data_IF_310560154567
#
_entry.id   IF_310560154567
#
_cell.length_a   1.000
_cell.length_b   1.000
_cell.length_c   1.000
_cell.angle_alpha   90.00
_cell.angle_beta   90.00
_cell.angle_gamma   90.00
#
_symmetry.space_group_name_H-M   'P 1'
#
loop_
_entity.id
_entity.type
_entity.pdbx_description
1 polymer ?
#
# COMPACT_ATOMS: atom_id res chain seq x y z
N UNK A 1 -42.85 5.18 7.11
CA UNK A 1 -41.63 5.38 7.37
C UNK A 1 -41.31 5.48 8.75
N UNK A 2 -39.61 4.88 8.98
CA UNK A 2 -39.43 4.73 10.59
C UNK A 2 -38.85 5.98 10.95
N UNK A 3 -39.34 6.50 11.96
CA UNK A 3 -39.11 8.08 12.57
C UNK A 3 -38.04 6.93 13.67
N UNK A 4 -36.98 8.09 14.11
CA UNK A 4 -36.04 7.66 15.70
C UNK A 4 -36.95 8.06 16.73
N UNK A 5 -36.74 7.84 18.00
CA UNK A 5 -37.22 8.58 18.92
C UNK A 5 -36.44 9.34 19.64
N UNK A 6 -37.03 10.33 20.22
CA UNK A 6 -36.19 11.66 20.26
C UNK A 6 -34.67 11.67 21.08
N UNK A 7 -34.14 10.58 22.00
CA UNK A 7 -33.18 10.23 22.62
C UNK A 7 -32.25 9.89 21.43
N UNK A 8 -32.65 8.65 20.44
CA UNK A 8 -31.76 8.14 19.25
C UNK A 8 -31.38 9.53 18.53
N UNK A 9 -32.60 10.34 17.79
CA UNK A 9 -32.02 11.50 16.96
C UNK A 9 -31.07 12.39 17.56
N UNK A 10 -31.19 13.03 18.94
CA UNK A 10 -30.33 13.40 18.96
C UNK A 10 -29.30 12.93 19.24
N UNK A 11 -28.74 11.58 19.56
CA UNK A 11 -27.42 10.80 19.37
C UNK A 11 -27.01 10.86 17.92
N UNK A 12 -27.92 10.32 16.95
CA UNK A 12 -27.69 10.36 15.48
C UNK A 12 -27.03 11.64 14.94
N UNK A 13 -27.68 12.81 15.40
CA UNK A 13 -27.15 13.97 14.70
C UNK A 13 -25.13 14.70 15.18
N UNK A 14 -25.12 13.85 15.83
CA UNK A 14 -24.09 14.30 15.97
C UNK A 14 -22.78 13.28 15.39
N UNK A 15 -23.26 11.90 15.03
CA UNK A 15 -23.02 11.61 14.20
C UNK A 15 -22.14 11.90 12.95
N UNK A 16 -21.13 11.69 12.39
CA UNK A 16 -19.84 12.37 11.23
C UNK A 16 -21.11 11.80 10.08
N UNK A 17 -21.80 12.51 9.11
CA UNK A 17 -22.63 12.89 7.57
C UNK A 17 -21.67 11.78 7.16
N UNK A 18 -22.86 10.96 6.41
CA UNK A 18 -22.28 10.15 5.52
C UNK A 18 -23.41 10.00 3.97
N UNK A 19 -22.82 9.59 2.89
CA UNK A 19 -23.28 10.15 1.92
C UNK A 19 -25.01 9.78 1.31
N UNK A 20 -25.03 8.59 2.44
CA UNK A 20 -26.46 7.83 2.65
C UNK A 20 -27.33 8.96 3.62
N UNK A 21 -27.33 9.72 4.27
CA UNK A 21 -27.77 10.22 5.42
C UNK A 21 -28.51 11.61 4.87
N UNK A 22 -27.68 12.60 3.97
CA UNK A 22 -27.53 13.83 3.45
C UNK A 22 -28.75 13.43 2.16
N UNK A 23 -29.28 14.54 1.84
CA UNK A 23 -30.19 14.40 0.62
C UNK A 23 -29.32 15.42 -0.65
N UNK A 24 -30.47 15.72 -1.14
CA UNK A 24 -29.36 16.71 -2.58
C UNK A 24 -28.77 17.65 -2.20
N UNK A 25 -27.25 17.59 -2.94
CA UNK A 25 -26.36 18.65 -2.66
C UNK A 25 -25.69 18.71 -1.75
N UNK A 26 -25.19 17.62 -1.08
CA UNK A 26 -24.51 17.21 -0.39
C UNK A 26 -23.79 15.82 -0.90
N UNK A 27 -22.24 16.13 -1.51
CA UNK A 27 -21.25 15.28 -1.93
C UNK A 27 -20.05 15.11 -0.63
N UNK A 28 -20.06 13.66 -0.51
CA UNK A 28 -18.67 13.40 0.05
C UNK A 28 -17.63 12.20 -0.65
N UNK A 29 -16.54 12.64 -0.80
CA UNK A 29 -15.76 11.60 -1.29
C UNK A 29 -15.55 10.39 -0.50
N UNK A 30 -14.79 9.35 -1.15
CA UNK A 30 -14.91 8.02 -0.84
C UNK A 30 -12.99 7.66 -0.76
N UNK A 31 -12.19 8.87 -0.96
CA UNK A 31 -10.81 8.64 -1.37
C UNK A 31 -9.86 8.11 -2.47
N UNK A 32 -11.09 7.99 -3.55
CA UNK A 32 -10.70 7.40 -4.98
C UNK A 32 -9.40 8.17 -5.63
N UNK A 33 -9.52 9.49 -4.86
CA UNK A 33 -8.38 10.58 -5.82
C UNK A 33 -8.91 10.80 -6.91
N UNK A 34 -8.53 12.03 -7.46
CA UNK A 34 -8.48 12.62 -8.80
C UNK A 34 -7.90 12.39 -9.86
N UNK A 35 -8.66 11.69 -11.04
CA UNK A 35 -8.33 10.96 -11.77
C UNK A 35 -8.06 11.92 -13.17
N UNK A 36 -8.22 13.21 -12.98
CA UNK A 36 -8.61 14.26 -13.89
C UNK A 36 -9.19 15.47 -13.40
N UNK A 37 -9.98 16.54 -14.28
CA UNK A 37 -10.19 17.25 -14.28
C UNK A 37 -11.43 17.59 -15.07
N UNK A 38 -13.01 18.34 -14.26
CA UNK A 38 -13.59 19.11 -15.07
C UNK A 38 -13.21 20.08 -16.33
N UNK A 39 -14.04 20.55 -17.01
CA UNK A 39 -13.81 21.03 -18.25
C UNK A 39 -14.37 22.15 -17.65
N UNK A 40 -13.77 23.71 -17.68
CA UNK A 40 -14.05 25.33 -17.14
C UNK A 40 -13.91 26.21 -18.23
N UNK A 41 -14.81 27.25 -18.47
CA UNK A 41 -14.65 28.16 -19.17
C UNK A 41 -13.52 28.82 -18.71
N UNK A 42 -12.77 30.23 -19.23
CA UNK A 42 -11.59 30.53 -19.52
C UNK A 42 -12.11 31.40 -18.62
N UNK A 43 -13.08 31.96 -18.13
CA UNK A 43 -13.82 32.74 -16.99
C UNK A 43 -13.98 32.32 -15.99
N UNK A 44 -13.75 30.83 -15.91
CA UNK A 44 -14.02 30.32 -14.36
C UNK A 44 -15.18 29.36 -14.46
N UNK A 45 -16.59 29.92 -15.36
CA UNK A 45 -17.60 29.23 -15.30
C UNK A 45 -18.14 27.97 -16.37
N UNK A 46 -18.94 27.28 -15.40
CA UNK A 46 -19.03 25.91 -16.14
C UNK A 46 -19.68 26.02 -17.20
N UNK A 47 -19.50 25.31 -18.03
CA UNK A 47 -19.78 24.87 -19.75
C UNK A 47 -21.38 24.64 -19.53
N UNK A 48 -22.39 25.56 -19.25
CA UNK A 48 -24.00 25.10 -19.66
C UNK A 48 -23.67 24.78 -20.71
N UNK A 49 -24.53 23.06 -21.05
CA UNK A 49 -25.33 22.85 -20.11
C UNK A 49 -24.95 21.83 -19.15
N UNK A 50 -23.98 21.57 -19.36
CA UNK A 50 -22.98 20.30 -19.15
C UNK A 50 -21.19 20.28 -18.80
N UNK A 51 -21.40 20.37 -17.16
CA UNK A 51 -19.74 19.96 -16.97
C UNK A 51 -18.97 18.62 -17.23
N UNK A 52 -18.46 18.38 -18.37
CA UNK A 52 -17.80 16.84 -18.35
C UNK A 52 -16.28 16.90 -17.95
N UNK A 53 -16.21 15.29 -17.18
CA UNK A 53 -15.06 15.43 -16.59
C UNK A 53 -14.02 14.64 -17.39
N UNK A 54 -13.27 15.03 -17.45
CA UNK A 54 -12.02 14.68 -18.29
C UNK A 54 -10.68 13.82 -17.82
N UNK A 55 -10.85 12.83 -18.12
CA UNK A 55 -9.91 11.80 -17.33
C UNK A 55 -8.09 11.58 -17.86
N UNK A 56 -7.42 12.09 -16.89
CA UNK A 56 -5.88 12.09 -17.18
C UNK A 56 -5.53 10.79 -17.10
N UNK A 57 -5.26 10.33 -18.29
CA UNK A 57 -4.32 8.66 -17.79
C UNK A 57 -3.29 8.60 -16.91
N UNK A 58 -2.33 10.03 -17.31
CA UNK A 58 -1.43 10.05 -16.27
C UNK A 58 -1.66 9.87 -15.41
N UNK A 59 -2.68 10.16 -14.62
CA UNK A 59 -2.98 9.74 -13.37
C UNK A 59 -3.81 8.75 -12.80
N UNK A 60 -4.22 7.55 -13.58
CA UNK A 60 -4.67 6.61 -13.57
C UNK A 60 -3.91 5.44 -13.41
N UNK A 61 -4.13 4.90 -12.19
CA UNK A 61 -3.51 3.74 -11.31
C UNK A 61 -3.65 2.17 -12.35
N UNK A 62 -2.22 1.81 -12.93
CA UNK A 62 -2.63 0.62 -13.46
C UNK A 62 -2.15 -0.47 -12.12
N UNK A 63 -2.22 -1.89 -12.23
CA UNK A 63 -1.56 -2.54 -11.76
C UNK A 63 -0.58 -3.83 -12.46
N UNK A 64 0.55 -3.34 -12.60
CA UNK A 64 1.14 -4.25 -13.83
C UNK A 64 1.42 -6.14 -13.37
N UNK A 65 0.83 -6.46 -14.06
CA UNK A 65 1.07 -8.44 -14.14
C UNK A 65 2.33 -8.53 -14.36
N UNK A 66 3.06 -9.26 -13.91
CA UNK A 66 4.43 -9.80 -14.59
C UNK A 66 4.43 -10.84 -15.60
N UNK A 67 5.04 -10.74 -16.59
CA UNK A 67 5.14 -11.35 -17.83
C UNK A 67 5.08 -13.17 -17.26
N UNK A 68 5.95 -13.54 -16.15
CA UNK A 68 6.10 -14.74 -16.71
C UNK A 68 5.45 -15.53 -15.42
N UNK A 69 4.47 -15.46 -15.09
CA UNK A 69 3.50 -15.54 -13.57
C UNK A 69 3.06 -16.75 -13.64
N UNK A 70 2.98 -17.30 -14.84
CA UNK A 70 1.62 -18.79 -14.81
C UNK A 70 3.12 -19.80 -15.01
N UNK A 71 4.45 -19.43 -15.26
CA UNK A 71 5.41 -20.66 -15.12
C UNK A 71 5.97 -20.73 -13.31
N UNK A 72 5.36 -19.46 -12.94
CA UNK A 72 5.76 -19.44 -11.16
C UNK A 72 5.62 -20.06 -10.32
N UNK A 73 6.62 -21.39 -9.66
CA UNK A 73 6.34 -22.22 -8.87
C UNK A 73 5.93 -22.01 -7.52
N UNK A 74 6.29 -20.48 -7.22
CA UNK A 74 6.30 -20.14 -5.76
C UNK A 74 4.60 -19.93 -5.39
N UNK A 75 4.30 -20.36 -4.33
CA UNK A 75 2.48 -20.49 -3.78
C UNK A 75 3.17 -19.99 -2.79
N UNK A 76 1.59 -19.10 -2.46
CA UNK A 76 1.19 -18.42 -1.26
C UNK A 76 1.90 -19.12 0.02
N UNK A 77 1.76 -20.78 -0.13
CA UNK A 77 1.70 -21.77 0.81
C UNK A 77 2.76 -22.33 0.88
N UNK A 78 4.05 -22.38 2.28
CA UNK A 78 5.09 -23.22 2.58
C UNK A 78 4.67 -24.37 3.48
N UNK A 79 5.60 -25.40 2.91
CA UNK A 79 4.97 -26.80 3.45
C UNK A 79 5.34 -26.90 4.94
N UNK A 80 4.53 -27.83 6.15
CA UNK A 80 4.45 -27.63 7.19
C UNK A 80 6.01 -27.80 8.04
N UNK A 81 6.56 -28.98 7.30
CA UNK A 81 7.90 -28.99 7.65
C UNK A 81 9.23 -28.15 7.61
N UNK A 82 8.94 -27.47 6.71
CA UNK A 82 10.24 -26.20 6.49
C UNK A 82 10.00 -25.38 7.85
N UNK A 83 10.53 -25.41 9.08
CA UNK A 83 10.66 -25.09 9.69
C UNK A 83 10.67 -22.87 9.94
N UNK A 84 9.80 -22.64 10.37
CA UNK A 84 9.54 -21.13 10.34
C UNK A 84 11.27 -20.41 10.82
N UNK A 85 11.82 -20.43 10.17
CA UNK A 85 13.10 -19.45 10.55
C UNK A 85 12.53 -18.42 11.21
N UNK A 86 12.46 -18.55 12.50
CA UNK A 86 11.31 -16.97 13.16
C UNK A 86 12.81 -16.45 13.81
N UNK A 87 13.01 -15.59 13.45
CA UNK A 87 13.83 -14.15 13.96
C UNK A 87 13.39 -13.97 15.11
N UNK A 88 12.46 -14.35 15.91
CA UNK A 88 11.97 -13.93 16.95
C UNK A 88 11.98 -14.92 17.94
N UNK A 89 12.85 -16.18 18.25
CA UNK A 89 12.85 -16.77 19.21
C UNK A 89 14.13 -15.46 20.33
N UNK A 90 13.15 -14.93 21.60
CA UNK A 90 13.79 -14.58 22.54
C UNK A 90 15.22 -15.20 22.99
N UNK A 91 14.80 -16.68 23.36
CA UNK A 91 15.57 -17.55 24.49
C UNK A 91 16.92 -18.23 23.32
N UNK A 92 16.71 -17.98 22.08
CA UNK A 92 17.97 -18.61 21.54
C UNK A 92 19.05 -17.27 21.14
N UNK A 93 20.54 -17.13 21.59
CA UNK A 93 21.59 -16.52 20.50
C UNK A 93 21.57 -16.61 19.18
N UNK A 94 21.54 -16.34 18.42
CA UNK A 94 21.17 -15.99 16.84
C UNK A 94 22.18 -16.81 16.24
N UNK A 95 22.14 -18.35 16.89
CA UNK A 95 23.29 -19.06 15.99
C UNK A 95 22.06 -20.21 14.96
N UNK A 96 21.68 -19.68 14.18
CA UNK A 96 20.51 -20.21 13.52
C UNK A 96 21.11 -19.36 12.39
N UNK A 97 22.60 -19.69 11.87
CA UNK A 97 23.38 -19.36 10.78
C UNK A 97 22.63 -18.55 9.83
N UNK A 98 22.84 -17.18 10.20
CA UNK A 98 23.46 -16.54 8.67
C UNK A 98 24.65 -16.78 8.65
N UNK A 99 25.32 -17.51 7.42
CA UNK A 99 26.77 -17.96 7.17
C UNK A 99 27.42 -16.62 6.91
N UNK A 100 27.15 -15.32 7.12
CA UNK A 100 27.69 -14.24 6.92
C UNK A 100 27.90 -13.45 8.14
N UNK A 101 27.00 -13.79 9.53
CA UNK A 101 26.73 -12.65 10.62
C UNK A 101 27.21 -12.80 11.70
N UNK A 102 28.69 -13.56 11.81
CA UNK A 102 29.81 -13.17 12.49
C UNK A 102 30.98 -13.67 11.62
N UNK A 103 31.59 -12.80 11.03
CA UNK A 103 33.12 -13.17 10.17
C UNK A 103 33.40 -12.01 11.62
N UNK A 104 34.44 -12.45 12.25
CA UNK A 104 35.15 -11.32 13.33
C UNK A 104 35.89 -10.40 12.47
N UNK A 105 36.55 -10.59 11.33
CA UNK A 105 37.12 -9.80 9.71
C UNK A 105 36.37 -8.46 9.34
N UNK A 106 34.53 -8.89 10.04
CA UNK A 106 33.90 -7.64 9.16
C UNK A 106 33.07 -6.95 10.44
N UNK A 107 32.98 -6.40 11.21
CA UNK A 107 32.03 -6.15 12.39
C UNK A 107 31.02 -5.16 12.07
N UNK A 108 31.32 -4.41 10.91
CA UNK A 108 30.39 -3.52 10.44
C UNK A 108 29.13 -3.96 9.29
N UNK A 109 29.04 -5.69 9.21
CA UNK A 109 27.75 -6.27 8.89
C UNK A 109 26.71 -6.29 9.41
N UNK A 110 26.90 -6.07 10.44
CA UNK A 110 25.38 -6.06 11.37
C UNK A 110 24.61 -5.85 11.54
N UNK A 111 24.34 -4.81 10.42
CA UNK A 111 22.77 -4.90 10.07
C UNK A 111 22.49 -5.42 8.39
N UNK A 112 21.35 -6.02 8.35
CA UNK A 112 20.73 -6.13 7.16
C UNK A 112 20.42 -5.30 6.04
N UNK A 113 20.44 -3.91 6.29
CA UNK A 113 19.83 -2.74 5.85
C UNK A 113 21.26 -1.67 5.48
N UNK A 114 22.10 -2.47 6.03
CA UNK A 114 23.53 -1.20 6.18
C UNK A 114 23.89 -1.68 4.18
N UNK A 115 24.41 -0.59 3.95
CA UNK A 115 24.61 -0.38 3.11
C UNK A 115 25.82 -1.06 2.18
N UNK A 116 27.26 -1.17 2.91
CA UNK A 116 27.87 -1.92 3.11
C UNK A 116 27.87 -3.64 3.04
N UNK A 117 26.72 -3.77 4.03
CA UNK A 117 26.45 -5.24 3.62
C UNK A 117 25.91 -5.55 2.33
N UNK A 118 25.12 -4.58 1.57
CA UNK A 118 24.72 -4.90 0.12
C UNK A 118 26.13 -4.73 -0.82
N UNK A 119 26.68 -3.81 -0.36
CA UNK A 119 27.81 -4.14 -1.72
C UNK A 119 28.89 -5.32 -1.39
N UNK A 120 29.13 -5.58 0.08
CA UNK A 120 29.82 -6.73 0.05
C UNK A 120 29.59 -8.22 -0.48
N UNK A 121 28.07 -8.11 -0.61
CA UNK A 121 27.52 -9.59 -1.14
C UNK A 121 27.34 -9.23 -2.79
N UNK A 122 26.98 -7.83 -3.13
CA UNK A 122 27.30 -7.22 -4.56
C UNK A 122 28.81 -8.01 -4.99
N UNK A 123 29.88 -7.56 -4.42
CA UNK A 123 31.02 -7.74 -4.95
C UNK A 123 31.03 -9.48 -5.27
N UNK A 124 30.55 -10.15 -3.96
CA UNK A 124 30.79 -11.78 -4.38
C UNK A 124 29.81 -12.51 -5.15
N UNK A 125 29.15 -11.80 -5.16
CA UNK A 125 27.82 -12.44 -6.16
C UNK A 125 28.30 -12.27 -7.56
N UNK A 126 28.30 -11.09 -7.79
CA UNK A 126 27.73 -10.10 -9.02
C UNK A 126 29.10 -9.37 -9.38
N UNK A 127 30.11 -9.49 -9.12
CA UNK A 127 31.42 -8.39 -9.05
C UNK A 127 32.09 -8.12 -9.90
N UNK A 128 31.60 -8.77 -11.49
CA UNK A 128 31.96 -8.38 -12.82
C UNK A 128 31.29 -7.68 -13.60
N UNK A 129 29.89 -7.44 -12.97
CA UNK A 129 29.29 -6.45 -14.11
C UNK A 129 29.61 -5.22 -13.56
#
# INVERSE_FOLDING_TARGET
MFTPTMPLSRALRRLALTTKRARKGFYKGTGTGSMGHFNQHADGRPRFPFAIYRVDYSKVRTYVRPMYLDDCMLTPFVARGHGIASTSNPDKPRTLRNPYYYDEKYPYMKDRWSGRFYLHRWKKELGEE
#
